data_IF_338145718458
#
_entry.id   IF_338145718458
#
_cell.length_a   1.000
_cell.length_b   1.000
_cell.length_c   1.000
_cell.angle_alpha   90.00
_cell.angle_beta   90.00
_cell.angle_gamma   90.00
#
_symmetry.space_group_name_H-M   'P 1'
#
loop_
_entity.id
_entity.type
_entity.pdbx_description
1 polymer ?
#
# COMPACT_ATOMS: atom_id res chain seq x y z
N UNK A 1 -3.91 44.42 52.60
CA UNK A 1 -3.98 42.77 52.52
C UNK A 1 -4.13 42.75 50.90
N UNK A 2 -2.93 41.80 50.73
CA UNK A 2 -2.27 41.59 49.26
C UNK A 2 -3.04 40.34 48.47
N UNK A 3 -4.15 40.67 47.25
CA UNK A 3 -4.82 39.81 46.80
C UNK A 3 -3.63 39.64 45.56
N UNK A 4 -2.83 38.09 45.85
CA UNK A 4 -2.43 37.27 45.16
C UNK A 4 -3.34 36.85 44.03
N UNK A 5 -3.02 37.56 43.19
CA UNK A 5 -3.18 36.63 41.53
C UNK A 5 -2.60 35.77 41.02
N UNK A 6 -3.22 34.06 40.98
CA UNK A 6 -2.89 33.08 40.25
C UNK A 6 -3.35 32.94 39.09
N UNK A 7 -2.72 33.11 38.26
CA UNK A 7 -2.62 32.66 36.56
C UNK A 7 -2.61 31.40 36.28
N UNK A 8 -3.82 30.52 36.23
CA UNK A 8 -3.78 29.53 35.53
C UNK A 8 -3.39 29.57 34.12
N UNK A 9 -2.06 28.60 33.56
CA UNK A 9 -1.63 28.51 32.34
C UNK A 9 -2.42 27.29 32.05
N UNK A 10 -3.76 27.38 31.62
CA UNK A 10 -4.18 25.67 30.84
C UNK A 10 -3.13 25.42 29.69
N UNK A 11 -2.20 24.87 29.43
CA UNK A 11 -1.89 24.02 28.15
C UNK A 11 -2.71 23.10 27.59
N UNK A 12 -3.63 23.14 26.91
CA UNK A 12 -3.82 22.39 25.52
C UNK A 12 -2.96 21.80 25.13
N UNK A 13 -2.77 20.61 25.46
CA UNK A 13 -2.07 19.54 24.62
C UNK A 13 -2.83 18.66 24.17
N UNK A 14 -3.15 19.91 22.58
CA UNK A 14 -3.59 19.07 21.10
C UNK A 14 -2.77 17.98 20.81
N UNK A 15 -2.81 16.94 21.43
CA UNK A 15 -2.29 15.40 20.97
C UNK A 15 -3.06 15.28 19.70
N UNK A 16 -2.33 15.60 18.50
CA UNK A 16 -3.03 15.60 17.32
C UNK A 16 -2.43 14.06 16.66
N UNK A 17 -2.89 12.76 17.31
CA UNK A 17 -3.27 11.43 16.95
C UNK A 17 -3.67 11.69 14.98
N UNK A 18 -2.46 11.59 14.52
CA UNK A 18 -2.36 11.12 13.46
C UNK A 18 -2.42 9.83 13.37
N UNK A 19 -4.09 9.75 12.99
CA UNK A 19 -3.86 7.93 13.01
C UNK A 19 -3.06 7.30 12.17
N UNK A 20 -2.23 6.60 12.41
CA UNK A 20 -1.12 5.74 11.51
C UNK A 20 -2.42 4.84 11.30
N UNK A 21 -2.68 4.64 9.72
CA UNK A 21 -3.59 3.81 9.44
C UNK A 21 -2.92 2.58 9.08
N UNK A 22 -3.14 1.19 10.08
CA UNK A 22 -2.27 -0.08 10.03
C UNK A 22 -2.50 -0.65 8.08
N UNK A 23 -1.52 -1.10 7.72
CA UNK A 23 -1.56 -2.14 6.29
C UNK A 23 -2.44 -3.14 7.01
N UNK A 24 -3.73 -2.67 6.54
CA UNK A 24 -4.75 -3.87 6.87
C UNK A 24 -5.31 -4.54 5.70
N UNK A 25 -5.17 -5.55 4.92
CA UNK A 25 -5.94 -5.78 3.81
C UNK A 25 -6.97 -6.55 4.41
N UNK A 26 -8.44 -5.79 3.39
CA UNK A 26 -9.58 -6.95 3.49
C UNK A 26 -9.76 -7.64 2.24
N UNK A 27 -9.93 -8.91 2.29
CA UNK A 27 -10.48 -9.73 0.71
C UNK A 27 -11.66 -8.76 0.43
N UNK A 28 -11.51 -8.60 -1.29
CA UNK A 28 -12.30 -8.43 -2.04
C UNK A 28 -14.00 -9.51 -2.09
N UNK A 29 -15.16 -8.97 -2.03
CA UNK A 29 -15.96 -9.81 -2.36
C UNK A 29 -16.03 -10.54 -3.22
N UNK A 30 -16.48 -11.80 -2.70
CA UNK A 30 -16.55 -13.29 -3.98
C UNK A 30 -15.44 -14.23 -3.68
N UNK A 31 -15.77 -14.90 -4.95
CA UNK A 31 -14.75 -16.48 -4.35
C UNK A 31 -13.44 -16.29 -5.78
N UNK A 32 -12.19 -15.86 -5.20
CA UNK A 32 -11.38 -16.25 -6.25
C UNK A 32 -10.21 -17.37 -6.03
N UNK A 33 -9.77 -18.22 -7.04
CA UNK A 33 -9.13 -19.45 -6.67
C UNK A 33 -7.39 -19.03 -6.07
N UNK A 34 -6.97 -17.80 -6.18
CA UNK A 34 -5.75 -17.42 -5.53
C UNK A 34 -6.42 -16.17 -4.48
N UNK A 35 -5.33 -16.11 -3.59
CA UNK A 35 -5.58 -15.01 -2.55
C UNK A 35 -4.24 -14.57 -2.00
N UNK A 36 -4.33 -13.26 -2.16
CA UNK A 36 -2.92 -12.58 -1.40
C UNK A 36 -2.90 -12.14 -0.03
N UNK A 37 -2.61 -12.96 0.52
CA UNK A 37 -2.22 -12.49 2.08
C UNK A 37 -1.51 -11.51 2.68
N UNK A 38 -0.79 -11.52 2.18
CA UNK A 38 0.23 -10.35 2.68
C UNK A 38 0.58 -9.01 1.54
N UNK A 39 0.43 -7.90 1.71
CA UNK A 39 0.76 -6.88 0.87
C UNK A 39 0.99 -5.85 1.63
N UNK A 40 2.21 -5.33 1.77
CA UNK A 40 2.86 -4.25 2.11
C UNK A 40 3.99 -3.28 1.81
N UNK A 41 4.07 -2.70 2.30
CA UNK A 41 4.99 -1.25 1.41
C UNK A 41 5.81 -0.75 2.48
N UNK A 42 7.17 -0.26 2.30
CA UNK A 42 8.39 0.32 3.17
C UNK A 42 8.80 1.63 2.24
N UNK A 43 9.00 2.53 2.09
CA UNK A 43 8.63 3.76 3.48
C UNK A 43 6.90 3.72 3.53
N UNK A 44 6.03 3.94 4.32
CA UNK A 44 5.19 4.27 4.84
C UNK A 44 4.44 5.12 5.36
N UNK A 45 4.35 6.52 4.94
CA UNK A 45 3.87 6.37 3.66
C UNK A 45 4.95 6.32 2.64
N UNK A 46 4.59 5.94 1.23
CA UNK A 46 5.76 5.67 0.31
C UNK A 46 5.84 7.51 0.03
N UNK A 47 7.71 7.33 -0.07
CA UNK A 47 8.38 8.52 -0.23
C UNK A 47 8.63 8.90 -1.24
N UNK A 48 8.09 9.32 -2.24
CA UNK A 48 8.43 10.37 -3.47
C UNK A 48 10.07 10.58 -3.76
N UNK A 49 11.05 9.92 -4.73
CA UNK A 49 11.94 10.11 -4.65
C UNK A 49 12.97 9.14 -3.82
N UNK A 50 12.09 8.03 -3.20
CA UNK A 50 13.02 6.95 -2.95
C UNK A 50 12.81 5.43 -3.30
N UNK A 51 13.47 4.71 -3.07
CA UNK A 51 13.12 3.60 -3.34
C UNK A 51 12.20 2.88 -2.09
N UNK A 52 11.23 2.53 -2.76
CA UNK A 52 9.79 1.29 -2.08
C UNK A 52 10.32 0.22 -1.88
N UNK A 53 9.69 -0.50 -0.82
CA UNK A 53 9.95 -2.28 -1.02
C UNK A 53 8.44 -2.46 -0.72
N UNK A 54 7.96 -3.46 -1.60
CA UNK A 54 6.74 -3.97 -1.51
C UNK A 54 7.22 -5.46 -1.18
N UNK A 55 6.55 -6.06 0.17
CA UNK A 55 6.34 -7.66 0.22
C UNK A 55 5.02 -7.37 0.12
N UNK A 56 5.19 -8.70 -0.76
CA UNK A 56 3.71 -9.84 -1.51
C UNK A 56 3.71 -11.48 -0.97
N UNK A 57 2.42 -11.58 -0.34
CA UNK A 57 2.80 -13.17 -0.07
C UNK A 57 1.03 -13.72 -0.96
N UNK A 58 1.31 -15.01 -0.98
CA UNK A 58 -0.32 -15.51 -1.29
C UNK A 58 -0.26 -16.49 -1.73
N UNK A 59 -1.64 -17.03 -1.31
CA UNK A 59 -2.02 -18.89 -2.04
C UNK A 59 -2.25 -18.82 -3.20
N UNK A 60 -1.72 -20.03 -4.28
CA UNK A 60 -2.22 -19.90 -5.73
C UNK A 60 -2.65 -21.33 -5.71
N UNK A 61 -4.08 -21.51 -5.54
CA UNK A 61 -4.94 -22.58 -5.52
C UNK A 61 -4.43 -23.19 -7.07
N UNK A 62 -4.85 -22.28 -7.85
CA UNK A 62 -4.51 -22.72 -9.45
C UNK A 62 -3.27 -21.84 -9.99
N UNK A 63 -2.39 -22.25 -10.67
CA UNK A 63 -1.23 -21.44 -11.28
C UNK A 63 -1.61 -20.10 -11.99
N UNK A 64 -0.53 -19.28 -11.42
CA UNK A 64 -0.34 -18.04 -11.83
C UNK A 64 0.32 -17.86 -13.39
N UNK A 65 0.14 -17.84 -14.41
CA UNK A 65 0.57 -18.31 -15.61
C UNK A 65 1.45 -16.86 -16.51
N UNK A 66 2.13 -16.84 -17.15
CA UNK A 66 3.16 -15.86 -17.60
C UNK A 66 1.56 -14.90 -18.52
N UNK A 67 2.04 -13.58 -17.95
CA UNK A 67 0.78 -13.22 -18.69
C UNK A 67 -0.26 -12.33 -17.77
N UNK A 68 -0.36 -13.24 -16.62
CA UNK A 68 -1.00 -13.14 -15.65
C UNK A 68 -1.11 -11.59 -15.23
N UNK A 69 -2.34 -10.88 -14.66
CA UNK A 69 -1.99 -9.31 -14.58
C UNK A 69 -2.67 -8.88 -13.06
N UNK A 70 -1.90 -8.70 -12.72
CA UNK A 70 -1.88 -7.64 -11.07
C UNK A 70 -2.82 -6.56 -11.45
N UNK A 71 -3.89 -5.83 -10.86
CA UNK A 71 -4.48 -5.21 -10.89
C UNK A 71 -4.76 -4.39 -9.96
N UNK A 72 -4.34 -2.90 -9.54
CA UNK A 72 -4.50 -1.98 -8.56
C UNK A 72 -5.18 -1.10 -8.85
N UNK A 73 -6.44 -0.97 -7.99
CA UNK A 73 -7.44 0.70 -8.16
C UNK A 73 -6.79 0.88 -6.78
N UNK A 74 -6.52 2.32 -6.86
CA UNK A 74 -6.12 3.55 -6.07
C UNK A 74 -7.05 4.50 -5.73
N UNK A 75 -7.98 4.40 -4.55
CA UNK A 75 -9.33 5.82 -4.51
C UNK A 75 -8.77 6.85 -3.38
N UNK A 76 -9.17 8.12 -3.92
CA UNK A 76 -8.97 9.29 -3.11
C UNK A 76 -10.66 9.97 -2.76
N UNK A 77 -11.04 10.21 -1.63
CA UNK A 77 -12.11 10.41 -1.21
C UNK A 77 -13.25 9.73 -2.26
N UNK A 78 -13.43 8.86 -1.98
CA UNK A 78 -14.04 7.46 -2.46
C UNK A 78 -13.98 7.46 -4.03
N UNK A 79 -13.47 8.19 -5.01
CA UNK A 79 -13.12 8.56 -6.14
C UNK A 79 -11.89 7.72 -6.62
N UNK A 80 -12.11 6.81 -8.10
CA UNK A 80 -10.57 6.37 -8.79
C UNK A 80 -9.67 7.39 -8.80
N UNK A 81 -8.70 7.11 -8.39
CA UNK A 81 -7.26 8.10 -8.36
C UNK A 81 -6.52 7.83 -9.19
N UNK A 82 -6.70 6.17 -9.41
CA UNK A 82 -5.22 5.35 -9.97
C UNK A 82 -5.40 4.30 -10.59
N UNK A 83 -5.49 3.44 -11.57
CA UNK A 83 -5.49 2.25 -11.71
C UNK A 83 -4.64 1.86 -12.42
N UNK A 84 -3.55 0.67 -12.26
CA UNK A 84 -2.77 0.25 -12.92
C UNK A 84 -2.93 -0.93 -12.77
N UNK A 85 -2.14 -1.63 -14.01
CA UNK A 85 -2.07 -2.95 -14.50
C UNK A 85 -0.46 -3.40 -14.76
N UNK A 86 -0.34 -4.21 -14.06
CA UNK A 86 1.22 -4.89 -14.22
C UNK A 86 1.23 -6.36 -14.56
N UNK A 87 2.25 -6.72 -15.16
CA UNK A 87 2.14 -8.28 -15.65
C UNK A 87 2.58 -8.59 -14.33
N UNK A 88 1.85 -9.83 -13.58
CA UNK A 88 2.72 -10.08 -12.03
C UNK A 88 4.03 -11.12 -12.46
N UNK A 89 4.62 -11.83 -13.49
CA UNK A 89 5.43 -12.46 -13.15
C UNK A 89 6.57 -11.50 -13.73
N UNK A 90 6.71 -10.57 -14.63
CA UNK A 90 7.37 -9.37 -14.80
C UNK A 90 7.65 -8.99 -13.58
N UNK A 91 6.78 -8.40 -12.86
CA UNK A 91 6.78 -7.45 -11.81
C UNK A 91 7.16 -7.95 -10.04
N UNK A 92 6.87 -9.42 -9.84
CA UNK A 92 7.03 -10.10 -8.78
C UNK A 92 8.21 -11.23 -8.60
N UNK A 93 8.10 -11.75 -9.89
CA UNK A 93 8.63 -13.48 -9.97
C UNK A 93 10.16 -13.55 -10.20
N UNK A 94 10.08 -12.76 -11.53
CA UNK A 94 11.02 -12.90 -12.42
C UNK A 94 12.39 -12.03 -11.61
N UNK A 95 11.81 -11.18 -10.89
CA UNK A 95 12.80 -9.75 -10.31
C UNK A 95 13.46 -11.02 -8.64
N UNK A 96 12.82 -12.30 -8.38
CA UNK A 96 12.71 -12.38 -7.19
C UNK A 96 14.07 -14.15 -7.89
N UNK A 97 14.18 -14.05 -9.11
CA UNK A 97 14.87 -15.29 -9.66
C UNK A 97 13.85 -16.22 -9.68
N UNK A 98 12.36 -16.16 -9.69
CA UNK A 98 12.02 -17.56 -10.12
C UNK A 98 11.56 -17.25 -11.47
N UNK A 99 10.38 -18.49 -11.84
CA UNK A 99 10.06 -18.59 -13.23
C UNK A 99 8.72 -18.93 -13.51
N UNK A 100 7.82 -18.06 -14.07
CA UNK A 100 6.41 -18.62 -14.47
C UNK A 100 6.41 -19.91 -15.09
N UNK A 101 5.24 -20.70 -14.75
CA UNK A 101 3.63 -20.79 -13.76
C UNK A 101 4.44 -20.79 -12.50
N UNK A 102 3.82 -20.11 -11.64
CA UNK A 102 3.83 -20.02 -10.13
C UNK A 102 3.24 -21.29 -9.93
N UNK A 103 3.30 -22.29 -9.14
CA UNK A 103 2.16 -22.84 -8.79
C UNK A 103 2.31 -23.63 -7.02
N UNK A 104 1.57 -23.08 -6.17
CA UNK A 104 1.48 -23.39 -4.77
C UNK A 104 1.41 -21.27 -4.05
N UNK A 105 1.92 -21.66 -3.13
CA UNK A 105 2.10 -20.55 -2.44
C UNK A 105 3.23 -19.28 -2.74
N UNK A 106 3.33 -18.33 -2.37
CA UNK A 106 4.38 -17.49 -2.95
C UNK A 106 4.68 -16.24 -1.76
N UNK A 107 6.12 -16.03 -1.80
CA UNK A 107 6.59 -14.72 -1.04
C UNK A 107 7.72 -14.19 -1.70
N UNK A 108 7.18 -12.78 -2.25
CA UNK A 108 8.17 -12.09 -2.94
C UNK A 108 8.54 -10.44 -2.73
N UNK A 109 9.38 -9.69 -2.51
CA UNK A 109 9.66 -8.68 -2.35
C UNK A 109 10.06 -7.65 -3.22
N UNK A 110 10.05 -6.81 -3.49
CA UNK A 110 10.64 -6.37 -4.67
C UNK A 110 10.69 -4.89 -4.47
N UNK A 111 11.83 -4.14 -5.08
CA UNK A 111 11.87 -2.79 -4.89
C UNK A 111 11.50 -2.01 -6.21
N UNK A 112 11.13 -1.05 -6.06
CA UNK A 112 10.55 -0.10 -6.84
C UNK A 112 11.02 1.55 -6.54
N UNK A 113 11.49 2.07 -7.87
CA UNK A 113 10.98 3.58 -7.60
C UNK A 113 10.34 4.37 -7.63
N UNK A 114 9.96 4.88 -6.18
CA UNK A 114 8.51 6.09 -6.08
C UNK A 114 8.98 7.10 -7.42
N UNK A 115 8.30 7.32 -7.89
CA UNK A 115 8.56 8.45 -9.01
C UNK A 115 7.52 9.51 -8.77
N UNK A 116 8.24 10.96 -9.14
CA UNK A 116 6.62 11.82 -8.85
C UNK A 116 5.94 11.11 -10.49
N UNK A 117 5.04 11.25 -10.96
CA UNK A 117 4.00 11.55 -11.71
C UNK A 117 3.88 13.34 -12.05
N UNK A 118 3.13 14.03 -12.98
CA UNK A 118 3.37 15.14 -13.43
C UNK A 118 1.63 15.15 -12.68
N UNK A 119 0.86 14.07 -12.46
CA UNK A 119 -0.29 14.92 -11.69
C UNK A 119 -0.24 14.63 -10.40
N UNK A 120 0.79 14.16 -9.86
CA UNK A 120 0.76 14.05 -7.97
C UNK A 120 0.51 15.18 -7.33
N UNK A 121 -0.26 15.60 -6.56
CA UNK A 121 -0.51 16.70 -5.67
C UNK A 121 0.88 16.83 -5.07
N UNK A 122 1.42 18.12 -5.36
CA UNK A 122 2.81 18.68 -4.28
C UNK A 122 2.38 19.14 -3.57
N UNK A 123 3.26 17.99 -2.22
CA UNK A 123 3.18 18.15 -0.84
C UNK A 123 1.89 17.93 -0.31
N UNK A 124 1.52 17.20 -0.79
CA UNK A 124 0.17 16.14 -0.06
C UNK A 124 0.59 15.07 0.49
N UNK A 125 -0.15 14.53 1.02
CA UNK A 125 0.04 12.80 1.88
C UNK A 125 -1.41 12.46 1.40
N UNK A 126 -1.22 11.95 0.23
CA UNK A 126 -2.53 11.20 -0.50
C UNK A 126 -2.23 9.65 0.27
N UNK A 127 -4.01 9.79 1.36
CA UNK A 127 -4.61 8.21 1.90
C UNK A 127 -5.28 7.51 0.89
N UNK A 128 -4.46 6.58 0.44
CA UNK A 128 -5.44 5.86 -0.38
C UNK A 128 -5.56 4.81 -0.26
N UNK A 129 -6.83 3.62 -0.24
CA UNK A 129 -7.18 2.82 -0.06
C UNK A 129 -6.81 1.94 -1.33
N UNK A 130 -6.17 0.69 -1.42
CA UNK A 130 -6.03 0.11 -2.23
C UNK A 130 -6.90 -1.24 -2.61
N UNK A 131 -7.38 -1.56 -3.83
CA UNK A 131 -8.30 -2.31 -3.39
C UNK A 131 -7.12 -3.57 -5.04
N UNK A 132 -6.82 -4.77 -4.64
CA UNK A 132 -6.44 -5.70 -5.48
C UNK A 132 -7.56 -6.99 -5.76
N UNK A 133 -7.50 -7.16 -7.41
CA UNK A 133 -8.73 -8.12 -7.91
C UNK A 133 -7.47 -8.83 -8.48
N UNK A 134 -7.34 -10.03 -8.02
CA UNK A 134 -6.67 -11.20 -8.68
C UNK A 134 -7.60 -12.66 -9.33
#
# INVERSE_FOLDING_TARGET
>A
MNILFFIFLFFTTFSSSTYIRRQALSPCVGTFPNEITTYTFTPNPIIIGQTATIHITGKATVPIENGALFNITLFHENQVFHQHSFEFCQMFVIPNGSTCPINGDYDFTINFPAESSTDDPVNTTVESDIRTQS
#
